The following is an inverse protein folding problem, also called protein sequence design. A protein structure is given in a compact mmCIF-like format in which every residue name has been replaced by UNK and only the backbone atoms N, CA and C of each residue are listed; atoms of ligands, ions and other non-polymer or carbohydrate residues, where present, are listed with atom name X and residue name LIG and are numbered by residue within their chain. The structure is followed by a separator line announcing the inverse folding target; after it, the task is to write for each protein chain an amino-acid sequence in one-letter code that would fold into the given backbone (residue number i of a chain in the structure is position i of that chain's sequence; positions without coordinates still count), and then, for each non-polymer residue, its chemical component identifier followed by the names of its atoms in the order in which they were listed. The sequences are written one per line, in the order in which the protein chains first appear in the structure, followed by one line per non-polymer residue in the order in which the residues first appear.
data_IF_382645841045
#
_entry.id   IF_382645841045
#
_cell.length_a   1.000
_cell.length_b   1.000
_cell.length_c   1.000
_cell.angle_alpha   90.00
_cell.angle_beta   90.00
_cell.angle_gamma   90.00
#
_symmetry.space_group_name_H-M   'P 1'
#
loop_
_entity.id
_entity.type
_entity.pdbx_description
1 polymer ?
#
# COMPACT_ATOMS: atom_id res chain seq x y z
N UNK A 1 9.97 23.57 -69.00
CA UNK A 1 9.07 23.19 -67.97
C UNK A 1 9.20 22.50 -67.27
N UNK A 2 9.32 23.46 -65.78
CA UNK A 2 8.64 23.92 -64.99
C UNK A 2 7.22 23.48 -64.94
N UNK A 3 7.40 23.20 -63.79
CA UNK A 3 6.14 23.72 -63.07
C UNK A 3 4.79 22.30 -62.39
N UNK A 4 4.82 21.48 -61.30
CA UNK A 4 3.82 20.99 -60.77
C UNK A 4 3.82 20.77 -59.19
N UNK A 5 3.89 21.82 -58.60
CA UNK A 5 3.45 22.83 -57.65
C UNK A 5 2.77 21.66 -56.33
N UNK A 6 3.55 20.81 -55.67
CA UNK A 6 3.11 20.18 -54.47
C UNK A 6 2.60 21.42 -53.09
N UNK A 7 1.74 21.35 -52.63
CA UNK A 7 0.92 22.11 -51.61
C UNK A 7 1.69 20.74 -50.50
N UNK A 8 2.83 21.86 -49.93
CA UNK A 8 2.99 21.56 -48.07
C UNK A 8 1.97 21.53 -47.48
N UNK A 9 0.89 20.45 -47.15
CA UNK A 9 0.46 20.29 -45.74
C UNK A 9 2.00 20.34 -44.39
N UNK A 10 2.09 21.49 -43.75
CA UNK A 10 2.52 21.04 -43.09
C UNK A 10 2.06 20.82 -41.49
N UNK A 11 2.41 19.41 -41.37
CA UNK A 11 2.26 17.86 -40.45
C UNK A 11 3.12 18.85 -39.35
N UNK A 12 2.20 19.16 -38.18
CA UNK A 12 2.83 19.42 -36.95
C UNK A 12 3.30 18.49 -36.23
N UNK A 13 4.55 18.76 -35.86
CA UNK A 13 5.03 17.01 -35.03
C UNK A 13 4.28 16.99 -33.75
N UNK A 14 3.85 15.38 -33.96
CA UNK A 14 3.68 14.71 -32.18
C UNK A 14 5.09 14.59 -31.97
N UNK A 15 5.40 14.91 -30.95
CA UNK A 15 6.93 14.36 -30.28
C UNK A 15 7.22 13.19 -30.49
N UNK A 16 8.43 12.91 -30.47
CA UNK A 16 9.19 11.85 -31.19
C UNK A 16 9.53 11.01 -29.42
N UNK A 17 9.82 9.78 -28.86
CA UNK A 17 10.50 9.25 -28.45
C UNK A 17 10.69 7.80 -28.84
N UNK A 18 11.58 8.05 -29.53
CA UNK A 18 12.47 6.91 -30.05
C UNK A 18 13.77 6.89 -28.67
N UNK A 19 14.23 6.12 -28.32
CA UNK A 19 13.93 3.91 -28.96
C UNK A 19 15.04 3.85 -27.85
N UNK A 20 14.58 2.05 -27.13
CA UNK A 20 15.74 1.23 -27.69
C UNK A 20 16.73 0.91 -26.45
N UNK A 21 16.39 0.10 -26.04
CA UNK A 21 17.55 -1.20 -25.75
C UNK A 21 17.44 -2.35 -25.92
N UNK A 22 17.66 -3.46 -26.56
CA UNK A 22 17.90 -4.69 -27.07
C UNK A 22 18.96 -4.69 -25.91
N UNK A 23 18.85 -5.57 -25.06
CA UNK A 23 20.19 -6.39 -24.53
C UNK A 23 20.14 -8.09 -24.73
N UNK A 24 19.88 -8.63 -26.28
CA UNK A 24 20.58 -10.17 -25.81
C UNK A 24 22.09 -10.17 -25.04
N UNK A 25 21.64 -11.01 -24.16
CA UNK A 25 22.86 -11.76 -23.23
C UNK A 25 21.94 -13.36 -22.84
N UNK A 26 22.31 -14.19 -23.71
CA UNK A 26 22.22 -15.36 -23.69
C UNK A 26 22.87 -15.82 -22.21
N UNK A 27 22.02 -16.20 -20.76
CA UNK A 27 22.00 -16.87 -20.12
C UNK A 27 21.80 -18.19 -19.96
N UNK A 28 22.06 -19.03 -20.71
CA UNK A 28 21.61 -20.43 -20.25
C UNK A 28 22.12 -20.59 -18.81
N UNK A 29 21.72 -21.24 -17.86
CA UNK A 29 21.63 -21.74 -16.85
C UNK A 29 20.32 -21.99 -15.55
N UNK A 30 19.69 -22.62 -16.09
CA UNK A 30 18.42 -23.13 -15.22
C UNK A 30 17.24 -22.16 -14.81
N UNK A 31 16.24 -22.22 -15.05
CA UNK A 31 15.03 -21.92 -15.08
C UNK A 31 14.08 -21.78 -14.13
N UNK A 32 14.23 -21.37 -13.05
CA UNK A 32 13.69 -21.46 -11.44
C UNK A 32 12.22 -20.77 -12.29
N UNK A 33 11.28 -21.80 -11.96
CA UNK A 33 9.82 -21.38 -12.40
C UNK A 33 9.06 -20.27 -11.40
N UNK A 34 9.27 -19.58 -10.69
CA UNK A 34 8.79 -18.66 -10.44
C UNK A 34 7.89 -18.20 -10.83
N UNK A 35 6.67 -18.26 -10.72
CA UNK A 35 5.35 -18.24 -11.47
C UNK A 35 5.25 -16.51 -10.63
N UNK A 36 5.29 -16.01 -11.28
CA UNK A 36 5.21 -14.28 -11.28
C UNK A 36 3.81 -14.43 -11.21
N UNK A 37 3.17 -14.70 -9.87
CA UNK A 37 1.73 -14.11 -9.34
C UNK A 37 1.87 -12.61 -9.43
N UNK A 38 1.59 -12.13 -10.77
CA UNK A 38 0.81 -11.19 -10.99
C UNK A 38 -0.71 -11.17 -9.98
N UNK A 39 -0.47 -10.25 -8.90
CA UNK A 39 -1.34 -10.13 -8.04
C UNK A 39 -2.05 -8.99 -8.42
N UNK A 40 -3.58 -9.25 -8.94
CA UNK A 40 -3.97 -7.67 -9.08
C UNK A 40 -3.68 -6.99 -7.62
N UNK A 41 -3.41 -5.62 -8.07
CA UNK A 41 -3.12 -5.16 -6.92
C UNK A 41 -4.34 -4.71 -6.48
N UNK A 42 -4.33 -4.94 -4.92
CA UNK A 42 -5.70 -4.68 -4.06
C UNK A 42 -5.59 -3.19 -4.22
N UNK A 43 -6.74 -2.94 -4.95
CA UNK A 43 -7.51 -1.76 -4.41
C UNK A 43 -7.99 -1.44 -3.10
N UNK A 44 -7.33 -1.76 -1.81
CA UNK A 44 -7.94 -0.84 -0.80
C UNK A 44 -9.08 0.47 -1.02
N UNK A 45 -10.39 0.37 -1.28
CA UNK A 45 -11.00 1.41 -0.88
C UNK A 45 -10.86 1.87 0.20
N UNK A 46 -10.94 3.50 0.00
CA UNK A 46 -10.72 4.38 0.98
C UNK A 46 -11.41 4.04 2.36
N UNK A 47 -10.85 4.10 3.41
CA UNK A 47 -11.32 4.22 4.66
C UNK A 47 -11.31 2.17 5.35
N UNK A 48 -10.57 1.06 4.09
CA UNK A 48 -10.20 -0.03 4.97
C UNK A 48 -8.89 -0.16 5.47
N UNK A 49 -7.83 0.85 5.66
CA UNK A 49 -6.87 1.31 5.83
C UNK A 49 -6.91 2.85 6.43
N UNK A 50 -5.53 2.53 7.54
CA UNK A 50 -5.00 3.59 8.07
C UNK A 50 -3.93 3.89 8.60
N UNK A 51 -3.42 5.07 9.40
CA UNK A 51 -2.36 5.21 10.14
C UNK A 51 -2.46 5.61 11.95
N UNK A 52 -2.63 5.26 12.60
CA UNK A 52 -2.51 5.76 14.38
C UNK A 52 -1.46 5.59 15.08
N UNK A 53 -1.62 6.07 16.23
CA UNK A 53 -0.64 6.22 17.51
C UNK A 53 -0.93 6.34 18.57
N UNK A 54 0.01 4.65 19.15
CA UNK A 54 -0.37 4.93 20.60
C UNK A 54 0.56 6.20 21.37
N UNK A 55 0.03 6.90 22.14
CA UNK A 55 0.76 8.02 22.51
C UNK A 55 1.93 7.66 23.57
N UNK A 56 3.09 8.27 23.96
CA UNK A 56 3.76 7.92 24.96
C UNK A 56 2.92 7.74 26.32
N UNK A 57 3.08 6.86 27.20
CA UNK A 57 2.13 6.82 28.41
C UNK A 57 1.29 6.41 28.60
N UNK A 58 0.57 5.84 27.40
CA UNK A 58 -0.84 5.33 26.92
C UNK A 58 -0.24 3.66 27.00
N UNK A 59 -1.44 2.65 27.17
CA UNK A 59 -1.44 1.77 26.88
C UNK A 59 -2.24 1.11 25.61
N UNK A 60 -3.24 1.96 25.22
CA UNK A 60 -4.02 1.34 24.13
C UNK A 60 -4.70 3.07 22.93
N UNK A 61 -5.09 2.58 21.90
CA UNK A 61 -5.56 3.72 21.02
C UNK A 61 -6.73 2.82 20.33
N UNK A 62 -8.11 4.46 20.59
CA UNK A 62 -9.17 3.78 20.23
C UNK A 62 -9.14 4.22 18.57
N UNK A 63 -9.74 3.30 17.71
CA UNK A 63 -9.79 3.86 16.55
C UNK A 63 -11.21 3.67 15.85
N UNK A 64 -12.27 5.01 14.94
CA UNK A 64 -13.10 4.43 14.65
C UNK A 64 -13.22 4.40 13.45
N UNK A 65 -13.82 3.29 12.77
CA UNK A 65 -13.75 3.14 11.13
C UNK A 65 -15.17 2.96 10.52
N UNK A 66 -15.67 3.60 10.42
CA UNK A 66 -17.63 2.71 9.22
C UNK A 66 -17.26 1.67 8.78
N UNK A 67 -16.83 1.36 8.04
CA UNK A 67 -16.14 0.01 7.17
C UNK A 67 -16.16 -0.99 7.81
N UNK A 68 -16.01 -1.36 9.32
CA UNK A 68 -15.86 -2.50 10.11
C UNK A 68 -17.19 -3.17 10.00
N UNK A 69 -17.08 -4.78 9.57
CA UNK A 69 -18.53 -5.35 9.68
C UNK A 69 -18.29 -6.81 10.78
N UNK A 70 -18.86 -7.43 10.97
CA UNK A 70 -19.19 -8.75 12.07
C UNK A 70 -18.19 -9.42 10.89
N UNK A 71 -17.68 -9.69 10.45
CA UNK A 71 -16.54 -10.42 9.43
C UNK A 71 -15.25 -9.53 9.58
N UNK A 72 -15.06 -8.45 9.73
CA UNK A 72 -13.73 -7.69 9.85
C UNK A 72 -12.60 -8.37 10.60
N UNK A 73 -11.67 -8.70 10.11
CA UNK A 73 -10.33 -8.49 10.50
C UNK A 73 -9.37 -7.73 10.39
N UNK A 74 -8.53 -7.11 11.37
CA UNK A 74 -7.69 -5.91 11.56
C UNK A 74 -6.57 -6.65 11.62
N UNK A 75 -5.95 -5.77 10.55
CA UNK A 75 -3.99 -6.30 10.76
C UNK A 75 -3.68 -5.10 10.84
N UNK A 76 -2.36 -5.30 12.11
CA UNK A 76 -1.41 -3.89 12.09
C UNK A 76 0.18 -4.06 11.96
N UNK A 77 0.81 -3.07 11.64
CA UNK A 77 1.82 -3.03 11.42
C UNK A 77 2.46 -1.91 11.87
N UNK A 78 3.84 -1.90 12.79
CA UNK A 78 4.16 -0.47 13.32
C UNK A 78 4.72 0.02 12.28
N UNK A 79 5.00 1.36 11.88
CA UNK A 79 5.81 2.18 11.54
C UNK A 79 6.87 2.54 12.01
N UNK A 80 8.36 1.68 11.46
CA UNK A 80 9.49 1.90 12.38
C UNK A 80 9.61 0.72 13.45
N UNK A 81 10.18 1.48 14.61
CA UNK A 81 10.46 0.61 15.79
C UNK A 81 8.97 0.33 16.69
N UNK A 82 8.75 -0.80 16.97
CA UNK A 82 7.95 -0.83 18.06
C UNK A 82 8.20 -1.60 19.36
N UNK A 83 9.85 -0.90 19.62
CA UNK A 83 10.31 -1.29 20.88
C UNK A 83 9.93 -2.51 21.60
N UNK A 84 9.95 -3.39 20.27
CA UNK A 84 10.40 -4.67 21.15
C UNK A 84 9.07 -5.63 21.60
N UNK A 85 7.87 -4.55 21.21
CA UNK A 85 6.07 -4.88 21.96
C UNK A 85 5.49 -5.12 20.33
N UNK A 86 4.63 -5.87 20.45
CA UNK A 86 3.56 -6.81 19.85
C UNK A 86 2.53 -5.56 19.81
N UNK A 87 1.56 -5.30 18.55
CA UNK A 87 0.80 -4.74 18.30
C UNK A 87 -0.51 -5.80 17.98
N UNK A 88 -1.09 -5.44 18.98
CA UNK A 88 -2.54 -6.32 18.21
C UNK A 88 -3.99 -5.14 18.93
N UNK A 89 -5.07 -6.16 18.54
CA UNK A 89 -6.21 -5.73 18.14
C UNK A 89 -7.15 -6.46 19.58
N UNK A 90 -7.45 -5.43 20.78
CA UNK A 90 -8.06 -6.18 21.88
C UNK A 90 -9.84 -6.39 21.67
N UNK A 91 -10.20 -5.27 21.26
CA UNK A 91 -11.91 -5.17 21.21
C UNK A 91 -12.17 -4.92 20.09
N UNK A 92 -13.01 -5.43 19.19
CA UNK A 92 -13.85 -4.93 18.05
C UNK A 92 -15.07 -4.26 18.41
N UNK A 93 -15.69 -3.23 17.89
CA UNK A 93 -17.15 -3.19 18.41
C UNK A 93 -17.43 -2.66 17.10
N UNK A 94 -18.54 -3.47 16.58
CA UNK A 94 -19.52 -3.40 14.97
C UNK A 94 -20.83 -2.37 15.64
N UNK A 95 -21.21 -2.03 16.51
CA UNK A 95 -22.53 -1.23 16.50
C UNK A 95 -21.84 0.19 16.81
N UNK A 96 -20.73 0.75 17.68
CA UNK A 96 -19.86 1.76 17.60
C UNK A 96 -18.90 2.34 16.42
N UNK A 97 -18.82 0.99 15.46
CA UNK A 97 -17.73 1.50 14.65
C UNK A 97 -16.43 1.38 15.06
N UNK A 98 -16.05 0.79 16.12
CA UNK A 98 -14.43 1.08 16.56
C UNK A 98 -13.99 -0.41 17.19
N UNK A 99 -12.38 0.03 16.94
CA UNK A 99 -11.57 -1.06 17.65
C UNK A 99 -10.66 -0.68 17.96
N UNK A 100 -9.96 -1.55 19.28
CA UNK A 100 -8.93 -0.82 20.25
C UNK A 100 -7.61 -1.43 19.74
N UNK A 101 -6.89 -0.94 19.53
CA UNK A 101 -4.90 -1.20 19.31
C UNK A 101 -4.59 -1.17 20.86
N UNK A 102 -3.83 -2.40 21.23
CA UNK A 102 -3.21 -2.49 22.31
C UNK A 102 -1.17 -2.97 22.14
N UNK A 103 -0.41 -3.20 22.81
CA UNK A 103 0.64 -3.95 22.60
C UNK A 103 1.15 -4.40 24.55
N UNK A 104 1.81 -5.27 24.22
CA UNK A 104 2.21 -6.37 25.35
C UNK A 104 2.97 -5.51 26.13
N UNK A 105 3.13 -5.80 27.82
CA UNK A 105 3.50 -5.00 28.93
C UNK A 105 2.89 -3.38 29.61
N UNK A 106 3.75 -2.75 29.96
CA UNK A 106 3.76 -1.59 30.99
C UNK A 106 3.69 -0.43 29.27
N UNK A 107 3.33 0.35 30.61
CA UNK A 107 3.07 2.30 29.30
C UNK A 107 4.54 2.24 28.83
N UNK A 108 4.12 2.78 27.32
CA UNK A 108 5.43 3.40 26.33
C UNK A 108 5.94 4.42 26.84
N UNK A 109 7.39 4.43 26.66
CA UNK A 109 8.36 5.29 27.15
C UNK A 109 8.31 6.51 25.90
N UNK A 110 8.21 6.03 24.64
CA UNK A 110 8.07 6.92 23.55
C UNK A 110 6.93 6.25 22.76
N UNK A 111 5.79 6.99 22.04
CA UNK A 111 4.78 6.70 20.82
C UNK A 111 4.97 5.82 20.02
N UNK A 112 4.01 4.56 19.88
CA UNK A 112 4.46 3.83 18.89
C UNK A 112 3.04 4.46 17.37
N UNK A 113 3.98 4.64 16.13
CA UNK A 113 2.66 4.76 15.26
C UNK A 113 2.89 3.75 14.59
N UNK A 114 1.69 3.61 13.82
CA UNK A 114 1.25 2.03 13.23
C UNK A 114 0.65 2.52 12.40
N UNK A 115 0.48 1.47 10.99
CA UNK A 115 -0.60 1.32 9.95
C UNK A 115 -1.63 0.34 10.51
N UNK A 116 -3.31 0.46 10.25
CA UNK A 116 -4.04 -0.72 10.43
C UNK A 116 -4.50 -0.61 8.83
N UNK A 117 -5.06 -2.07 8.46
CA UNK A 117 -5.96 -2.44 7.64
C UNK A 117 -7.25 -3.22 8.12
N UNK A 118 -7.94 -2.97 7.35
CA UNK A 118 -9.45 -3.80 7.64
C UNK A 118 -10.01 -4.71 6.39
N UNK A 119 -9.93 -6.34 7.01
CA UNK A 119 -9.97 -7.55 5.94
C UNK A 119 -11.54 -7.92 6.22
N UNK A 120 -12.39 -8.20 5.13
CA UNK A 120 -14.02 -9.21 5.07
C UNK A 120 -13.32 -10.27 4.79
#
# INVERSE_FOLDING_TARGET
DLDGNLKVNQLQAETVVAGEKQVDEVVEMGTVRGQILQGDRLKLSSGVSGQSQIISGETEALIEDVNLTETSKVSLTAKGSSQGKVLYVDKIDIKNKTFTVKFDGSALDESIDFYWFIVD
#
